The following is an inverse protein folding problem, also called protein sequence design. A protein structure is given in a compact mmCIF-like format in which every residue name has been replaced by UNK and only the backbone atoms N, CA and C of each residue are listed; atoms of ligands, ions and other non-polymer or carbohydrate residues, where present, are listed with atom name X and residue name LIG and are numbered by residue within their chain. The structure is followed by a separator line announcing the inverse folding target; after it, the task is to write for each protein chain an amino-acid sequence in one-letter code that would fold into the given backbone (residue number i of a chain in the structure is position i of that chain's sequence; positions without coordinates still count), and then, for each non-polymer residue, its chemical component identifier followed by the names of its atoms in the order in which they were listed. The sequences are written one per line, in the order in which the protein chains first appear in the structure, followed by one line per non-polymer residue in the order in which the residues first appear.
data_IF_550032315231
#
_entry.id   IF_550032315231
#
_cell.length_a   1.000
_cell.length_b   1.000
_cell.length_c   1.000
_cell.angle_alpha   90.00
_cell.angle_beta   90.00
_cell.angle_gamma   90.00
#
_symmetry.space_group_name_H-M   'P 1'
#
loop_
_entity.id
_entity.type
_entity.pdbx_description
1 polymer ?
#
# COMPACT_ATOMS: atom_id res chain seq x y z
N UNK A 1 8.35 -3.22 11.32
CA UNK A 1 7.42 -2.08 12.23
C UNK A 1 8.37 -0.35 11.88
N UNK A 2 9.89 -0.82 11.88
CA UNK A 2 10.27 0.97 11.59
C UNK A 2 10.53 1.61 9.89
N UNK A 3 10.20 0.82 9.09
CA UNK A 3 9.82 0.96 7.80
C UNK A 3 8.45 1.74 7.54
N UNK A 4 7.40 1.05 7.99
CA UNK A 4 6.17 1.79 7.79
C UNK A 4 6.14 2.76 9.07
N UNK A 5 6.74 2.74 10.38
CA UNK A 5 7.15 4.20 10.87
C UNK A 5 7.06 5.11 10.31
N UNK A 6 8.43 4.92 9.49
CA UNK A 6 9.07 5.98 9.07
C UNK A 6 8.53 6.62 7.64
N UNK A 7 7.61 5.63 6.61
CA UNK A 7 6.88 6.14 5.81
C UNK A 7 5.53 7.03 6.55
N UNK A 8 5.38 6.37 7.72
CA UNK A 8 4.06 7.51 7.67
C UNK A 8 4.40 8.83 8.57
N UNK A 9 5.25 8.78 9.80
CA UNK A 9 6.08 10.15 9.65
C UNK A 9 6.46 10.78 8.82
N UNK A 10 6.99 10.35 7.71
CA UNK A 10 7.59 10.86 6.75
C UNK A 10 6.51 11.69 5.50
N UNK A 11 5.76 11.39 5.91
CA UNK A 11 4.21 11.24 5.19
C UNK A 11 3.66 12.11 5.82
N UNK A 12 3.53 12.28 7.13
CA UNK A 12 3.10 13.41 8.01
C UNK A 12 3.59 14.41 8.31
N UNK A 13 4.79 14.53 7.81
CA UNK A 13 5.73 15.47 7.74
C UNK A 13 6.01 16.30 6.62
N UNK A 14 5.41 15.23 5.26
CA UNK A 14 5.10 16.21 4.29
C UNK A 14 3.55 16.78 3.86
N UNK A 15 2.93 16.75 5.17
CA UNK A 15 1.70 17.31 4.93
C UNK A 15 2.08 18.58 6.39
N UNK A 16 2.50 18.55 7.28
CA UNK A 16 2.79 19.44 7.29
C UNK A 16 3.67 20.63 6.94
N UNK A 17 4.51 20.53 6.20
CA UNK A 17 5.60 21.53 5.25
C UNK A 17 4.57 21.66 3.71
N UNK A 18 3.24 21.24 4.25
CA UNK A 18 2.15 21.71 2.71
C UNK A 18 2.82 21.33 0.88
N UNK A 19 3.52 19.80 1.73
CA UNK A 19 3.78 19.79 0.31
C UNK A 19 2.64 18.87 -0.95
N UNK A 20 1.73 18.54 0.27
CA UNK A 20 0.44 18.31 -0.88
C UNK A 20 -0.72 19.54 -0.64
N UNK A 21 -1.09 19.43 -2.32
CA UNK A 21 -2.16 20.26 -2.85
C UNK A 21 -3.30 20.25 -1.44
N UNK A 22 -3.95 19.10 -1.27
CA UNK A 22 -4.95 19.07 -0.12
C UNK A 22 -4.48 17.68 0.54
N UNK A 23 -3.71 18.47 1.83
CA UNK A 23 -3.04 18.17 2.54
C UNK A 23 -4.56 17.14 3.91
N UNK A 24 -5.52 17.32 3.91
CA UNK A 24 -6.69 17.34 4.42
C UNK A 24 -7.19 15.57 4.02
N UNK A 25 -7.15 16.21 2.31
CA UNK A 25 -7.58 14.56 1.66
C UNK A 25 -6.29 13.76 2.02
N UNK A 26 -4.97 14.04 1.66
CA UNK A 26 -4.41 13.00 2.25
C UNK A 26 -4.02 12.01 3.33
N UNK A 27 -4.47 13.42 4.02
CA UNK A 27 -4.36 12.66 5.99
C UNK A 27 -5.58 11.35 5.66
N UNK A 28 -6.70 12.10 5.11
CA UNK A 28 -7.77 11.24 5.38
C UNK A 28 -7.75 9.70 4.65
N UNK A 29 -7.06 9.78 3.20
CA UNK A 29 -6.52 8.46 2.60
C UNK A 29 -5.37 7.67 3.68
N UNK A 30 -4.68 8.52 4.31
CA UNK A 30 -3.32 7.40 5.18
C UNK A 30 -4.08 7.15 6.50
N UNK A 31 -5.24 7.41 6.92
CA UNK A 31 -5.95 6.98 7.60
C UNK A 31 -6.78 5.85 7.75
N UNK A 32 -7.24 6.15 6.72
CA UNK A 32 -8.43 4.87 6.07
C UNK A 32 -7.41 3.46 5.72
N UNK A 33 -6.29 4.03 5.25
CA UNK A 33 -5.49 3.28 4.61
C UNK A 33 -4.63 1.86 5.78
N UNK A 34 -4.58 2.60 6.74
CA UNK A 34 -3.55 1.68 7.72
C UNK A 34 -5.24 0.94 8.45
N UNK A 35 -6.47 1.93 8.34
CA UNK A 35 -7.50 1.03 9.38
C UNK A 35 -8.12 -0.14 8.45
N UNK A 36 -7.61 -0.25 7.27
CA UNK A 36 -7.56 -1.45 6.19
C UNK A 36 -6.87 -2.53 7.13
N UNK A 37 -5.59 -2.33 7.19
CA UNK A 37 -4.50 -3.07 7.77
C UNK A 37 -5.26 -3.80 9.35
N UNK A 38 -5.23 -2.61 10.03
CA UNK A 38 -5.49 -3.26 11.47
C UNK A 38 -7.06 -4.13 11.49
N UNK A 39 -7.98 -3.78 10.90
CA UNK A 39 -9.50 -4.08 10.67
C UNK A 39 -9.02 -5.42 10.05
N UNK A 40 -8.22 -5.94 9.17
CA UNK A 40 -7.81 -7.41 8.33
C UNK A 40 -7.01 -8.18 9.90
N UNK A 41 -6.10 -7.46 10.33
CA UNK A 41 -5.62 -8.17 11.78
C UNK A 41 -6.27 -8.40 12.94
N UNK A 42 -7.36 -7.45 13.30
CA UNK A 42 -8.31 -7.50 14.14
C UNK A 42 -9.12 -8.67 13.27
N UNK A 43 -9.74 -8.85 12.51
CA UNK A 43 -10.43 -9.99 11.79
C UNK A 43 -9.73 -11.10 11.73
N UNK A 44 -8.63 -11.56 11.55
CA UNK A 44 -7.64 -12.68 11.87
C UNK A 44 -7.49 -13.09 13.13
N UNK A 45 -7.03 -12.50 14.20
CA UNK A 45 -7.22 -13.22 15.46
C UNK A 45 -8.52 -13.78 16.36
N UNK A 46 -9.67 -12.81 15.70
CA UNK A 46 -10.93 -12.57 16.61
C UNK A 46 -11.95 -12.91 16.04
N UNK A 47 -11.68 -13.14 14.36
CA UNK A 47 -13.33 -13.40 13.86
C UNK A 47 -12.70 -13.54 12.04
N UNK A 48 -11.65 -14.86 12.45
CA UNK A 48 -11.55 -15.64 11.31
C UNK A 48 -12.76 -15.99 9.69
N UNK A 49 -13.29 -15.86 10.15
CA UNK A 49 -14.56 -15.72 8.91
C UNK A 49 -14.17 -14.56 7.76
N UNK A 50 -14.44 -13.64 8.55
CA UNK A 50 -14.33 -12.26 8.08
C UNK A 50 -13.23 -11.85 7.58
N UNK A 51 -11.95 -12.56 7.55
CA UNK A 51 -10.86 -12.14 7.30
C UNK A 51 -10.71 -11.93 5.47
N UNK A 52 -10.19 -10.57 5.20
CA UNK A 52 -10.01 -10.73 3.60
C UNK A 52 -8.86 -11.73 3.40
N UNK A 53 -9.27 -12.48 2.27
CA UNK A 53 -8.53 -13.77 1.59
C UNK A 53 -6.98 -13.19 1.45
N UNK A 54 -6.81 -11.90 1.01
CA UNK A 54 -5.24 -11.52 0.49
C UNK A 54 -4.71 -11.75 1.99
N UNK A 55 -4.97 -10.73 2.95
CA UNK A 55 -4.44 -10.85 4.28
C UNK A 55 -4.57 -12.54 5.02
N UNK A 56 -5.27 -13.20 4.90
CA UNK A 56 -5.64 -14.47 5.66
C UNK A 56 -4.43 -14.84 4.52
N UNK A 57 -3.40 -15.25 3.51
CA UNK A 57 -3.00 -15.74 2.64
C UNK A 57 -1.50 -15.46 3.53
N UNK A 58 -1.46 -13.77 3.68
CA UNK A 58 -0.38 -13.25 3.86
C UNK A 58 0.11 -13.78 5.23
N UNK A 59 -1.12 -13.71 6.65
CA UNK A 59 -1.08 -14.16 7.84
C UNK A 59 -0.70 -14.93 7.93
N UNK A 60 -1.31 -16.27 7.33
CA UNK A 60 -1.03 -17.68 7.03
C UNK A 60 0.52 -18.04 6.66
N UNK A 61 1.08 -17.55 6.39
CA UNK A 61 2.12 -17.78 5.45
C UNK A 61 3.38 -17.16 6.84
N UNK A 62 3.39 -16.38 7.51
CA UNK A 62 3.96 -15.76 8.24
C UNK A 62 3.94 -16.36 9.63
N UNK A 63 2.81 -17.26 9.66
CA UNK A 63 2.74 -18.41 11.01
C UNK A 63 3.81 -19.49 10.47
N UNK A 64 3.88 -19.65 9.14
CA UNK A 64 4.73 -20.88 8.47
C UNK A 64 6.17 -20.90 8.76
N UNK A 65 6.92 -21.96 9.10
CA UNK A 65 8.06 -21.88 9.54
C UNK A 65 8.85 -22.04 8.32
N UNK A 66 8.37 -22.07 7.02
CA UNK A 66 8.73 -22.54 5.32
C UNK A 66 8.91 -21.26 4.88
N UNK A 67 8.17 -20.58 5.14
CA UNK A 67 8.37 -18.97 4.89
C UNK A 67 9.03 -18.06 5.07
N UNK A 68 9.97 -17.47 3.98
CA UNK A 68 10.85 -16.69 4.33
C UNK A 68 10.35 -15.06 4.63
N UNK A 69 11.46 -14.18 5.70
CA UNK A 69 11.01 -12.81 5.93
C UNK A 69 11.40 -12.02 4.55
N UNK A 70 11.64 -12.31 3.02
CA UNK A 70 11.23 -11.60 1.79
C UNK A 70 9.76 -12.11 1.68
N UNK A 71 9.15 -13.27 1.66
CA UNK A 71 7.89 -13.60 1.48
C UNK A 71 6.77 -12.97 2.08
N UNK A 72 7.29 -13.17 3.16
CA UNK A 72 5.82 -12.22 4.25
C UNK A 72 6.20 -10.76 4.58
N UNK A 73 7.21 -10.01 4.06
CA UNK A 73 7.27 -8.82 3.44
C UNK A 73 6.54 -8.45 2.39
N UNK A 74 6.64 -9.49 1.25
CA UNK A 74 6.30 -8.58 -0.31
C UNK A 74 4.33 -9.59 -0.15
N UNK A 75 4.25 -10.41 1.17
CA UNK A 75 3.27 -10.70 1.09
C UNK A 75 2.15 -9.69 1.22
N UNK A 76 2.77 -9.07 2.66
CA UNK A 76 2.27 -7.81 3.39
C UNK A 76 1.94 -6.42 2.20
N UNK A 77 3.01 -6.51 1.27
CA UNK A 77 3.03 -5.26 0.44
C UNK A 77 2.24 -5.26 -0.25
N UNK A 78 1.80 -6.18 -1.05
CA UNK A 78 0.92 -7.07 -2.08
C UNK A 78 -0.50 -6.92 -1.43
N UNK A 79 -0.60 -7.35 -0.14
CA UNK A 79 -2.08 -7.36 -0.08
C UNK A 79 -2.36 -5.51 0.50
N UNK A 80 -1.40 -4.97 0.95
CA UNK A 80 -1.57 -3.87 1.24
C UNK A 80 -1.90 -2.46 0.39
N UNK A 81 -0.31 -2.85 -0.32
CA UNK A 81 -1.43 -1.87 -1.42
C UNK A 81 -1.90 -2.02 -2.91
N UNK A 82 -2.05 -3.50 -3.04
CA UNK A 82 -2.95 -3.61 -4.70
C UNK A 82 -4.73 -4.43 -3.95
N UNK A 83 -4.61 -4.52 -2.53
CA UNK A 83 -5.79 -4.28 -2.24
C UNK A 83 -6.66 -3.14 -1.38
N UNK A 84 -5.72 -3.10 -0.21
CA UNK A 84 -6.66 -2.01 0.70
C UNK A 84 -6.27 -0.80 0.26
N UNK A 85 -4.87 0.07 -0.69
CA UNK A 85 -5.27 1.17 -1.25
C UNK A 85 -6.16 1.19 -2.42
N UNK A 86 -6.95 0.36 -2.94
CA UNK A 86 -7.56 0.07 -4.04
C UNK A 86 -8.82 0.50 -3.54
N UNK A 87 -9.20 -0.22 -2.26
CA UNK A 87 -10.58 0.44 -1.46
C UNK A 87 -10.63 1.49 -0.48
N UNK A 88 -9.37 1.53 -0.41
CA UNK A 88 -9.26 3.22 0.49
C UNK A 88 -9.65 4.05 -0.31
N UNK A 89 -9.21 4.11 -1.73
CA UNK A 89 -8.87 5.38 -2.63
C UNK A 89 -10.62 4.95 -3.29
N UNK A 90 -11.44 4.29 -3.52
CA UNK A 90 -12.50 4.26 -3.46
C UNK A 90 -13.78 5.22 -2.40
N UNK A 91 -13.20 4.39 -0.84
CA UNK A 91 -13.66 4.96 0.16
C UNK A 91 -13.57 6.58 -0.03
N UNK A 92 -12.59 7.26 -0.10
CA UNK A 92 -12.28 8.30 -0.10
C UNK A 92 -12.69 9.51 -1.34
N UNK A 93 -12.96 8.54 -2.62
CA UNK A 93 -13.08 9.73 -3.48
C UNK A 93 -14.68 9.76 -3.87
N UNK A 94 -15.21 8.72 -4.06
CA UNK A 94 -16.86 7.83 -4.36
C UNK A 94 -17.66 9.26 -3.98
N UNK A 95 -17.83 9.38 -2.99
CA UNK A 95 -18.44 10.96 -2.47
C UNK A 95 -18.51 12.28 -3.17
N UNK A 96 -16.87 12.91 -2.73
CA UNK A 96 -16.60 13.88 -3.74
C UNK A 96 -16.92 14.08 -5.30
N UNK A 97 -16.15 12.31 -6.08
CA UNK A 97 -15.49 12.68 -7.06
C UNK A 97 -16.08 13.22 -8.55
N UNK A 98 -18.03 12.84 -8.43
CA UNK A 98 -19.28 13.59 -9.11
C UNK A 98 -18.77 15.11 -8.79
N UNK A 99 -18.72 16.20 -7.79
CA UNK A 99 -18.47 17.10 -7.59
C UNK A 99 -17.07 18.04 -8.33
N UNK A 100 -16.40 16.70 -7.90
CA UNK A 100 -14.74 17.97 -8.94
C UNK A 100 -14.94 18.54 -10.12
N UNK A 101 -13.99 19.10 -9.82
CA UNK A 101 -13.99 19.71 -11.46
C UNK A 101 -12.36 18.76 -11.93
N UNK A 102 -12.49 19.33 -13.46
CA UNK A 102 -11.05 18.30 -13.81
C UNK A 102 -9.11 18.82 -12.96
N UNK A 103 -9.95 19.84 -12.98
CA UNK A 103 -8.28 20.49 -11.82
C UNK A 103 -8.10 19.50 -10.82
N UNK A 104 -9.03 19.45 -9.95
CA UNK A 104 -8.98 19.40 -8.72
C UNK A 104 -8.89 17.62 -8.75
N UNK A 105 -9.48 17.15 -9.74
CA UNK A 105 -9.21 15.59 -10.12
C UNK A 105 -7.63 15.29 -9.94
N UNK A 106 -7.08 15.96 -11.10
CA UNK A 106 -5.97 16.09 -11.50
C UNK A 106 -4.90 16.42 -10.31
N UNK A 107 -5.43 17.31 -9.25
CA UNK A 107 -4.40 17.41 -7.53
C UNK A 107 -4.61 16.27 -6.99
N UNK A 108 -5.61 15.71 -7.02
CA UNK A 108 -6.18 14.28 -6.10
C UNK A 108 -4.93 13.28 -6.73
N UNK A 109 -4.33 13.15 -8.32
CA UNK A 109 -3.87 12.04 -8.50
C UNK A 109 -2.41 12.57 -8.78
N UNK A 110 -2.04 13.50 -8.68
CA UNK A 110 -0.48 14.51 -8.38
C UNK A 110 -0.29 14.13 -6.66
N UNK A 111 -1.20 14.51 -5.56
CA UNK A 111 -1.05 14.07 -4.20
C UNK A 111 -0.92 12.68 -3.97
N UNK A 112 -1.79 11.72 -4.72
CA UNK A 112 -1.42 10.38 -5.03
C UNK A 112 0.06 9.99 -4.95
N UNK A 113 0.70 10.71 -6.52
CA UNK A 113 1.89 10.49 -6.88
C UNK A 113 2.90 10.81 -6.45
N UNK A 114 2.42 11.72 -5.40
CA UNK A 114 3.79 12.58 -4.37
C UNK A 114 4.46 11.66 -2.95
N UNK A 115 2.92 11.00 -2.88
CA UNK A 115 3.66 9.92 -1.75
C UNK A 115 4.23 8.32 -2.31
N UNK A 116 4.51 8.25 -3.77
CA UNK A 116 5.71 7.53 -4.69
C UNK A 116 7.13 8.26 -3.90
N UNK A 117 6.96 9.60 -4.07
CA UNK A 117 8.42 9.94 -4.63
C UNK A 117 8.90 9.90 -2.85
N UNK A 118 8.18 10.36 -1.47
CA UNK A 118 8.58 10.05 -0.16
C UNK A 118 8.41 8.82 0.31
N UNK A 119 8.30 7.88 -0.52
CA UNK A 119 8.08 6.28 -0.15
C UNK A 119 10.00 6.21 -0.75
N UNK A 120 10.35 6.63 -1.98
CA UNK A 120 11.59 7.11 -2.47
C UNK A 120 12.66 7.23 -1.56
N UNK A 121 12.42 8.57 -0.99
CA UNK A 121 13.11 9.26 -0.01
C UNK A 121 12.91 8.35 1.37
N UNK A 122 12.23 7.84 1.84
CA UNK A 122 12.00 7.46 3.11
C UNK A 122 12.92 6.31 2.82
N UNK A 123 13.00 5.39 1.99
CA UNK A 123 14.45 3.93 1.58
C UNK A 123 15.76 4.17 1.61
N UNK A 124 15.73 5.29 1.08
CA UNK A 124 16.80 6.39 1.26
C UNK A 124 17.35 6.89 2.54
N UNK A 125 16.90 7.20 3.15
CA UNK A 125 16.98 7.34 4.53
C UNK A 125 17.30 6.76 5.32
N UNK A 126 16.45 5.41 5.54
CA UNK A 126 16.26 4.18 6.05
C UNK A 126 17.86 3.46 6.30
N UNK A 127 18.48 3.55 4.50
CA UNK A 127 19.52 2.45 3.88
C UNK A 127 20.74 3.88 4.77
N UNK A 128 20.44 4.96 5.31
CA UNK A 128 21.78 5.94 5.36
C UNK A 128 21.48 5.28 7.46
N UNK A 129 20.84 5.64 7.98
CA UNK A 129 20.61 5.54 9.46
C UNK A 129 21.11 4.16 9.91
N UNK A 130 20.34 3.07 8.96
CA UNK A 130 20.78 1.61 9.60
C UNK A 130 22.47 1.26 9.00
N UNK A 131 22.65 1.66 8.08
CA UNK A 131 24.21 1.15 7.61
C UNK A 131 25.15 1.70 8.79
N UNK A 132 24.72 2.90 9.71
CA UNK A 132 25.48 3.23 10.85
C UNK A 132 25.01 2.34 11.86
N UNK A 133 24.00 1.52 12.32
CA UNK A 133 23.40 1.20 13.19
C UNK A 133 23.14 -0.52 13.20
N UNK A 134 24.30 -1.38 13.75
CA UNK A 134 24.27 -2.96 14.04
C UNK A 134 23.24 -3.58 14.60
N UNK A 135 22.16 -3.90 13.90
CA UNK A 135 20.82 -4.78 14.40
C UNK A 135 20.43 -5.66 13.94
N UNK A 136 19.86 -6.91 14.03
CA UNK A 136 19.13 -7.77 13.34
C UNK A 136 18.32 -7.79 12.59
N UNK A 137 17.49 -6.18 12.21
CA UNK A 137 16.66 -5.91 10.92
C UNK A 137 17.72 -5.81 10.02
N UNK A 138 18.90 -5.49 9.47
CA UNK A 138 19.99 -6.11 8.70
C UNK A 138 19.38 -6.91 7.60
N UNK A 139 19.18 -7.92 7.69
CA UNK A 139 18.90 -8.71 6.99
C UNK A 139 17.80 -8.82 5.69
N UNK A 140 17.06 -7.59 6.51
CA UNK A 140 16.64 -7.08 4.61
C UNK A 140 16.71 -5.84 3.88
N UNK A 141 17.97 -5.27 4.87
CA UNK A 141 18.78 -4.13 4.51
C UNK A 141 20.08 -4.29 3.84
N UNK A 142 20.57 -5.36 4.26
CA UNK A 142 22.27 -5.94 3.63
C UNK A 142 21.73 -7.02 2.12
N UNK A 143 20.34 -6.91 2.03
CA UNK A 143 20.10 -7.77 0.25
C UNK A 143 19.78 -6.69 -0.48
N UNK A 144 18.98 -5.27 0.09
CA UNK A 144 18.81 -4.44 -0.74
C UNK A 144 20.17 -3.30 -0.83
N UNK A 145 20.67 -3.70 -0.33
CA UNK A 145 22.47 -2.58 -0.29
C UNK A 145 23.16 -2.68 -1.54
N UNK A 146 22.28 -3.53 -3.00
CA UNK A 146 22.76 -2.64 -3.98
C UNK A 146 21.63 -1.57 -4.52
N UNK A 147 22.17 -0.26 -4.79
CA UNK A 147 21.17 0.46 -5.66
C UNK A 147 20.47 0.32 -6.52
N UNK A 148 20.69 -1.19 -7.34
CA UNK A 148 19.74 -1.88 -8.45
C UNK A 148 18.68 -2.15 -8.04
N UNK A 149 18.94 -2.68 -6.80
CA UNK A 149 17.78 -3.38 -6.51
C UNK A 149 16.42 -2.95 -5.46
N UNK A 150 16.99 -1.84 -4.87
CA UNK A 150 16.11 -0.50 -4.35
C UNK A 150 15.17 0.32 -5.54
N UNK A 151 15.88 0.45 -6.47
CA UNK A 151 15.23 1.06 -7.68
C UNK A 151 13.92 0.24 -8.12
N UNK A 152 14.54 -1.22 -8.54
CA UNK A 152 13.79 -1.70 -8.70
C UNK A 152 11.98 -2.21 -8.30
N UNK A 153 12.30 -1.76 -6.79
CA UNK A 153 11.23 -1.95 -5.60
C UNK A 153 10.76 -0.68 -5.57
N UNK A 154 11.10 0.43 -5.69
CA UNK A 154 10.47 1.61 -5.72
C UNK A 154 9.70 1.51 -7.46
N UNK A 155 10.26 1.06 -7.96
CA UNK A 155 9.50 1.03 -9.68
C UNK A 155 8.14 0.10 -9.43
N UNK A 156 8.88 -1.12 -9.04
CA UNK A 156 7.22 -2.07 -8.74
C UNK A 156 6.20 -1.12 -7.99
N UNK A 157 6.33 -0.73 -6.25
CA UNK A 157 5.79 0.02 -6.11
C UNK A 157 4.78 1.19 -6.59
N UNK A 158 5.74 1.97 -7.64
CA UNK A 158 5.34 3.05 -8.44
C UNK A 158 4.41 2.13 -9.44
N UNK A 159 4.71 1.25 -9.73
CA UNK A 159 3.66 0.55 -11.15
C UNK A 159 2.53 -0.16 -10.48
N UNK A 160 2.88 -0.78 -9.08
CA UNK A 160 1.65 -0.98 -8.24
C UNK A 160 0.74 0.08 -8.30
N UNK A 161 1.10 0.95 -7.64
CA UNK A 161 0.43 2.16 -7.11
C UNK A 161 -0.54 2.87 -8.24
N UNK A 162 0.08 2.95 -9.36
CA UNK A 162 -0.52 2.90 -10.25
C UNK A 162 -1.78 2.82 -11.04
N UNK A 163 -1.52 0.97 -11.29
CA UNK A 163 -2.50 0.16 -11.51
C UNK A 163 -3.76 0.50 -10.24
N UNK A 164 -3.40 0.94 -8.97
CA UNK A 164 -4.48 1.10 -8.43
C UNK A 164 -5.25 2.09 -8.15
N UNK A 165 -4.55 2.99 -8.81
CA UNK A 165 -5.30 4.42 -8.85
C UNK A 165 -6.48 4.02 -9.85
N UNK A 166 -6.12 3.51 -11.17
CA UNK A 166 -6.71 3.18 -12.30
C UNK A 166 -7.90 2.23 -11.87
N UNK A 167 -7.81 1.52 -10.91
CA UNK A 167 -8.72 0.54 -10.67
C UNK A 167 -9.72 1.11 -9.64
N UNK A 168 -9.21 1.96 -8.34
CA UNK A 168 -9.67 2.93 -7.54
C UNK A 168 -10.96 3.97 -8.51
N UNK A 169 -10.37 4.74 -9.24
CA UNK A 169 -11.56 5.59 -10.14
C UNK A 169 -12.06 4.84 -10.91
N UNK A 170 -11.73 3.65 -11.75
CA UNK A 170 -12.73 2.53 -11.99
C UNK A 170 -14.21 2.46 -11.16
N UNK A 171 -13.72 2.30 -9.85
CA UNK A 171 -14.88 2.13 -9.26
C UNK A 171 -15.64 2.93 -8.70
N UNK A 172 -14.78 3.85 -8.70
CA UNK A 172 -15.71 5.58 -8.62
C UNK A 172 -16.95 5.67 -9.32
N UNK A 173 -16.33 5.48 -10.86
CA UNK A 173 -16.88 6.27 -11.90
C UNK A 173 -18.12 5.26 -12.42
N UNK A 174 -17.92 3.68 -11.84
CA UNK A 174 -18.67 2.32 -11.90
C UNK A 174 -20.07 3.20 -11.44
N UNK A 175 -20.89 3.26 -11.76
CA UNK A 175 -22.65 3.73 -11.52
C UNK A 175 -23.33 2.39 -10.61
N UNK A 176 -22.80 1.34 -11.53
CA UNK A 176 -23.79 0.21 -11.16
C UNK A 176 -22.56 -0.23 -9.98
N UNK A 177 -23.83 -1.10 -9.01
CA UNK A 177 -23.65 -1.86 -7.86
C UNK A 177 -22.75 -2.88 -8.43
N UNK A 178 -22.93 -3.87 -9.16
CA UNK A 178 -22.90 -5.16 -9.58
C UNK A 178 -21.73 -4.92 -10.42
N UNK A 179 -21.60 -3.55 -11.25
CA UNK A 179 -19.98 -3.47 -11.86
C UNK A 179 -19.33 -3.16 -11.07
N UNK A 180 -19.45 -2.39 -10.26
CA UNK A 180 -18.43 -2.26 -8.34
C UNK A 180 -17.60 -3.29 -7.86
N UNK A 181 -18.95 -4.34 -7.86
CA UNK A 181 -18.44 -5.88 -7.06
C UNK A 181 -17.42 -6.60 -8.17
N UNK A 182 -17.85 -6.63 -9.42
CA UNK A 182 -16.92 -6.98 -10.18
C UNK A 182 -15.43 -6.64 -10.02
N UNK A 183 -15.68 -5.51 -10.35
CA UNK A 183 -14.24 -4.46 -10.52
C UNK A 183 -13.50 -5.07 -8.57
N UNK A 184 -14.20 -4.54 -7.94
CA UNK A 184 -13.17 -5.44 -6.62
C UNK A 184 -13.14 -6.81 -6.53
N UNK A 185 -14.07 -7.92 -6.92
CA UNK A 185 -13.48 -9.16 -7.22
C UNK A 185 -12.24 -9.38 -8.18
N UNK A 186 -12.23 -8.52 -9.43
CA UNK A 186 -11.24 -8.57 -9.74
C UNK A 186 -9.61 -7.97 -9.06
N UNK A 187 -9.74 -7.09 -8.04
CA UNK A 187 -8.69 -6.65 -7.37
C UNK A 187 -8.00 -7.40 -6.46
N UNK A 188 -9.52 -7.84 -6.06
CA UNK A 188 -8.98 -9.36 -4.75
C UNK A 188 -8.16 -10.71 -5.34
N UNK A 189 -8.59 -11.12 -6.87
CA UNK A 189 -8.39 -12.19 -7.43
C UNK A 189 -6.49 -11.65 -8.03
N UNK A 190 -6.28 -10.62 -8.55
CA UNK A 190 -5.40 -10.44 -8.97
C UNK A 190 -3.99 -10.37 -7.58
N UNK A 191 -4.76 -9.41 -6.79
CA UNK A 191 -3.37 -9.65 -4.94
C UNK A 191 -3.74 -10.86 -4.49
N UNK A 192 -4.48 -11.88 -4.83
CA UNK A 192 -4.62 -13.27 -4.47
C UNK A 192 -3.04 -14.07 -5.35
N UNK A 193 -3.28 -13.80 -6.76
CA UNK A 193 -2.62 -14.52 -7.85
C UNK A 193 -1.02 -13.88 -7.90
N UNK A 194 -0.68 -12.67 -7.40
CA UNK A 194 0.37 -12.22 -7.09
C UNK A 194 0.60 -12.79 -6.00
N UNK A 195 -0.18 -12.94 -4.89
CA UNK A 195 0.59 -13.81 -3.65
C UNK A 195 1.03 -15.21 -4.02
N UNK A 196 0.36 -15.63 -4.27
CA UNK A 196 0.60 -17.41 -4.66
C UNK A 196 1.48 -17.11 -5.44
N UNK A 197 2.33 -16.36 -6.49
CA UNK A 197 3.21 -16.15 -7.29
C UNK A 197 4.82 -15.87 -6.14
N UNK A 198 4.67 -15.23 -5.31
CA UNK A 198 5.46 -14.53 -4.11
C UNK A 198 5.91 -16.11 -3.12
N UNK A 199 4.89 -16.82 -3.29
CA UNK A 199 5.26 -18.34 -2.38
C UNK A 199 6.18 -19.03 -3.01
N UNK A 200 5.91 -19.01 -4.24
CA UNK A 200 6.62 -20.10 -5.30
C UNK A 200 8.06 -19.39 -5.34
N UNK A 201 8.81 -18.41 -5.36
CA UNK A 201 9.63 -17.65 -5.81
C UNK A 201 10.37 -17.99 -4.22
#
# INVERSE_FOLDING_TARGET
MQCYQAMTTNTLTAVTDGRFQDATWTTNLLHRFANYYFAAMSAYDHDHIHTPAVWKLAFDAARQKQTNVLQNLFLGVNAHINYDLALTLYDVLHEEWPTLSAEQRTNRYQDFCLINDIIAETIDQVQDEVVERESPALALLDWLGGGMDEFIIVEMIRGWREEVWRKGVEMVEMADADGRASIRLTVEQNCLRRGQHILLT
#
